data_IF_125706431777
#
_entry.id   IF_125706431777
#
_cell.length_a   1.000
_cell.length_b   1.000
_cell.length_c   1.000
_cell.angle_alpha   90.00
_cell.angle_beta   90.00
_cell.angle_gamma   90.00
#
_symmetry.space_group_name_H-M   'P 1'
#
loop_
_entity.id
_entity.type
_entity.pdbx_description
1 polymer ?
#
# COMPACT_ATOMS: atom_id res chain seq x y z
N UNK A 1 11.44 32.00 0.98
CA UNK A 1 10.43 30.43 0.85
C UNK A 1 10.22 30.39 -0.78
N UNK A 2 10.81 29.26 -1.18
CA UNK A 2 10.07 28.47 -2.49
C UNK A 2 8.18 29.41 -2.67
N UNK A 3 7.89 29.80 -3.63
CA UNK A 3 5.98 29.88 -3.62
C UNK A 3 6.19 28.51 -3.94
N UNK A 4 6.44 27.59 -4.67
CA UNK A 4 6.47 26.21 -5.16
C UNK A 4 6.89 25.08 -3.88
N UNK A 5 7.00 25.56 -2.81
CA UNK A 5 6.88 24.48 -1.99
C UNK A 5 5.57 24.12 -1.23
N UNK A 6 5.30 23.23 -1.32
CA UNK A 6 3.76 22.73 -0.96
C UNK A 6 4.40 22.07 0.83
N UNK A 7 4.93 21.21 1.19
CA UNK A 7 5.12 20.26 2.09
C UNK A 7 6.66 20.97 2.78
N UNK A 8 7.43 21.66 2.35
CA UNK A 8 9.05 22.66 2.68
C UNK A 8 9.61 21.33 2.77
N UNK A 9 10.34 20.66 3.72
CA UNK A 9 11.23 19.81 3.86
C UNK A 9 11.03 18.28 2.85
N UNK A 10 9.69 18.10 2.94
CA UNK A 10 9.02 17.11 2.18
C UNK A 10 9.34 16.80 1.03
N UNK A 11 9.06 18.31 -0.02
CA UNK A 11 9.66 18.58 -1.17
C UNK A 11 11.31 18.37 -1.77
N UNK A 12 12.28 18.16 -0.68
CA UNK A 12 13.40 17.66 -0.97
C UNK A 12 13.11 16.35 -1.75
N UNK A 13 12.19 15.12 -1.37
CA UNK A 13 12.16 13.98 -1.58
C UNK A 13 11.68 14.31 -3.09
N UNK A 14 11.41 15.31 -4.04
CA UNK A 14 10.27 15.35 -5.44
C UNK A 14 11.24 14.20 -6.40
N UNK A 15 12.70 14.53 -6.41
CA UNK A 15 13.30 13.69 -7.58
C UNK A 15 13.35 12.44 -7.24
N UNK A 16 13.10 11.52 -6.22
CA UNK A 16 13.21 10.45 -5.89
C UNK A 16 11.71 9.93 -5.43
N UNK A 17 10.36 10.58 -5.61
CA UNK A 17 9.21 10.47 -5.09
C UNK A 17 8.61 8.90 -5.73
N UNK A 18 9.11 8.49 -6.64
CA UNK A 18 8.33 7.26 -7.26
C UNK A 18 9.18 6.17 -6.49
N UNK A 19 10.79 6.27 -6.27
CA UNK A 19 11.73 5.41 -5.83
C UNK A 19 11.09 5.31 -4.14
N UNK A 20 10.49 6.48 -3.26
CA UNK A 20 9.96 6.48 -2.06
C UNK A 20 8.37 6.02 -2.18
N UNK A 21 7.25 6.30 -3.17
CA UNK A 21 6.45 5.41 -3.15
C UNK A 21 6.60 4.16 -3.79
N UNK A 22 7.76 3.23 -4.07
CA UNK A 22 7.90 1.88 -3.99
C UNK A 22 8.48 1.16 -3.09
N UNK A 23 9.00 1.73 -1.89
CA UNK A 23 9.88 1.85 -0.59
C UNK A 23 8.35 1.45 0.14
N UNK A 24 7.19 2.24 0.23
CA UNK A 24 6.18 2.38 0.83
C UNK A 24 5.55 1.39 0.36
N UNK A 25 5.18 1.22 -0.73
CA UNK A 25 4.28 -0.21 -1.14
C UNK A 25 4.85 -0.86 -0.52
N UNK A 26 6.33 -1.25 -0.46
CA UNK A 26 6.66 -2.30 0.14
C UNK A 26 6.93 -2.80 1.08
N UNK A 27 6.79 -1.74 2.19
CA UNK A 27 6.42 -1.32 3.74
C UNK A 27 5.39 -2.17 3.74
N UNK A 28 4.10 -1.05 3.31
CA UNK A 28 2.71 -2.00 3.38
C UNK A 28 2.28 -3.37 2.95
N UNK A 29 3.09 -3.86 1.90
CA UNK A 29 3.13 -5.56 1.55
C UNK A 29 3.72 -6.25 2.99
N UNK A 30 4.54 -6.08 3.60
CA UNK A 30 5.56 -6.55 4.32
C UNK A 30 4.78 -6.67 5.78
N UNK A 31 3.97 -5.27 6.03
CA UNK A 31 3.09 -5.18 7.07
C UNK A 31 1.90 -5.83 7.13
N UNK A 32 1.40 -6.55 5.88
CA UNK A 32 0.28 -7.19 6.02
C UNK A 32 0.43 -8.48 6.04
N UNK A 33 2.06 -8.82 5.56
CA UNK A 33 1.96 -10.42 5.92
C UNK A 33 2.16 -10.32 7.65
N UNK A 34 2.94 -9.55 8.29
CA UNK A 34 3.11 -9.45 9.82
C UNK A 34 1.61 -9.38 10.52
N UNK A 35 0.92 -8.28 10.39
CA UNK A 35 -0.64 -8.18 10.54
C UNK A 35 -1.14 -9.67 10.71
N UNK A 36 -1.68 -10.47 9.26
CA UNK A 36 -1.91 -11.67 9.22
C UNK A 36 -1.60 -12.97 10.05
N UNK A 37 -0.45 -12.74 10.29
CA UNK A 37 0.66 -13.36 11.70
C UNK A 37 0.05 -13.30 12.97
N UNK A 38 -0.16 -11.72 13.07
CA UNK A 38 -0.33 -11.42 14.60
C UNK A 38 -1.94 -12.04 14.55
N UNK A 39 -3.14 -11.98 13.29
CA UNK A 39 -4.49 -12.29 13.80
C UNK A 39 -4.36 -13.41 13.85
N UNK A 40 -3.87 -14.61 13.57
CA UNK A 40 -3.64 -16.03 13.89
C UNK A 40 -3.49 -16.09 15.34
N UNK A 41 -2.26 -15.31 15.47
CA UNK A 41 -1.28 -15.59 17.37
C UNK A 41 -2.44 -15.31 18.11
N UNK A 42 -3.56 -13.85 17.96
CA UNK A 42 -4.25 -13.57 18.88
C UNK A 42 -5.35 -14.06 18.84
N UNK A 43 -5.74 -15.27 17.91
CA UNK A 43 -7.14 -16.22 18.00
C UNK A 43 -6.66 -17.25 18.01
N UNK A 44 -5.84 -17.74 18.47
CA UNK A 44 -5.01 -19.02 19.55
C UNK A 44 -4.71 -18.55 20.70
N UNK A 45 -4.49 -17.22 21.28
CA UNK A 45 -4.14 -17.02 22.54
C UNK A 45 -5.59 -16.76 23.51
N UNK A 46 -6.54 -15.82 22.23
CA UNK A 46 -7.53 -15.36 22.71
C UNK A 46 -9.42 -15.42 22.21
N UNK A 47 -9.20 -16.16 21.22
CA UNK A 47 -10.45 -16.54 20.47
C UNK A 47 -10.77 -14.91 19.33
N UNK A 48 -11.89 -15.07 18.81
CA UNK A 48 -11.84 -14.15 18.24
C UNK A 48 -12.27 -12.28 18.42
N UNK A 49 -12.44 -12.54 19.92
CA UNK A 49 -12.40 -11.02 20.48
C UNK A 49 -10.83 -10.32 20.81
N UNK A 50 -9.98 -11.27 20.78
CA UNK A 50 -8.74 -10.76 21.19
C UNK A 50 -8.21 -10.15 19.77
N UNK A 51 -8.85 -10.42 18.58
CA UNK A 51 -8.23 -9.66 17.12
C UNK A 51 -8.50 -8.67 16.85
N UNK A 52 -7.27 -7.67 17.22
CA UNK A 52 -7.10 -6.08 16.75
C UNK A 52 -5.86 -6.05 15.76
N UNK A 53 -6.88 -4.81 15.18
CA UNK A 53 -5.83 -3.97 13.89
C UNK A 53 -4.65 -3.76 14.38
N UNK A 54 -3.06 -4.25 13.46
CA UNK A 54 -2.23 -4.10 13.34
C UNK A 54 -2.08 -2.76 13.24
N UNK A 55 -1.32 -1.83 14.54
CA UNK A 55 -1.27 -0.50 13.70
C UNK A 55 -0.31 0.09 13.09
N UNK A 56 0.93 -0.56 12.58
CA UNK A 56 1.82 -0.34 11.72
C UNK A 56 1.39 -0.69 10.93
N UNK A 57 0.77 -1.39 9.92
CA UNK A 57 0.39 -1.39 9.01
C UNK A 57 -1.08 -0.74 8.70
N UNK A 58 -1.88 -0.11 9.74
CA UNK A 58 -3.08 0.65 9.64
C UNK A 58 -2.12 2.33 9.65
N UNK A 59 -1.35 2.75 10.30
CA UNK A 59 -0.43 3.81 9.92
C UNK A 59 0.26 3.66 8.22
N UNK A 60 0.35 2.59 7.53
CA UNK A 60 1.51 2.13 6.40
C UNK A 60 0.23 2.68 5.51
N UNK A 61 -0.88 2.51 5.63
CA UNK A 61 -2.18 2.36 4.57
C UNK A 61 -2.77 3.58 4.77
N UNK A 62 -2.37 4.44 5.72
CA UNK A 62 -2.99 6.03 5.87
C UNK A 62 -1.88 6.94 5.30
N UNK A 63 -0.28 6.49 5.04
CA UNK A 63 0.39 7.44 4.98
C UNK A 63 0.52 6.78 3.23
N UNK A 64 0.57 5.93 3.13
CA UNK A 64 -0.09 5.81 1.39
C UNK A 64 -1.04 6.54 0.73
N UNK A 65 -1.90 6.74 1.23
CA UNK A 65 -3.19 7.23 1.04
C UNK A 65 -3.09 9.29 0.97
N UNK A 66 -2.19 9.32 1.96
CA UNK A 66 -1.78 10.90 1.89
C UNK A 66 -0.64 10.89 0.71
N UNK A 67 0.76 10.05 0.88
CA UNK A 67 1.62 9.86 -0.39
C UNK A 67 0.91 10.06 -1.97
N UNK A 68 -0.23 9.18 -2.05
CA UNK A 68 -1.09 9.35 -3.10
C UNK A 68 -1.48 10.51 -3.72
N UNK A 69 -2.28 11.31 -2.66
CA UNK A 69 -2.94 12.86 -3.00
C UNK A 69 -1.81 13.81 -2.75
N UNK A 70 -0.90 13.42 -2.00
CA UNK A 70 0.60 14.51 -3.07
C UNK A 70 0.98 14.03 -3.98
N UNK A 71 1.20 13.06 -4.28
CA UNK A 71 1.71 12.86 -6.22
C UNK A 71 0.83 12.93 -6.98
N UNK A 72 -0.45 13.09 -6.97
CA UNK A 72 -1.44 13.64 -7.66
C UNK A 72 -1.01 14.84 -7.80
N UNK A 73 -0.51 15.71 -6.82
CA UNK A 73 -0.19 17.73 -7.21
C UNK A 73 0.90 17.38 -7.81
N UNK A 74 1.72 16.66 -7.89
CA UNK A 74 3.20 16.44 -8.59
C UNK A 74 2.90 16.38 -10.18
N UNK A 75 2.33 15.04 -10.46
CA UNK A 75 1.96 14.59 -11.46
C UNK A 75 0.43 14.29 -12.14
N UNK A 76 -0.25 14.46 -12.24
CA UNK A 76 -1.76 14.71 -12.44
C UNK A 76 -2.14 13.17 -12.90
N UNK A 77 -1.69 13.16 -14.01
CA UNK A 77 -2.07 11.60 -14.89
C UNK A 77 -1.52 10.48 -14.31
N UNK A 78 -0.37 10.43 -13.91
CA UNK A 78 0.07 9.22 -12.65
C UNK A 78 -0.37 9.35 -11.89
N UNK A 79 -0.28 10.05 -11.00
CA UNK A 79 -1.25 10.29 -9.77
C UNK A 79 -2.65 9.92 -9.54
N UNK A 80 -3.60 10.20 -10.38
CA UNK A 80 -4.51 10.40 -10.65
C UNK A 80 -4.80 8.28 -10.41
N UNK A 81 -3.91 7.65 -11.33
CA UNK A 81 -3.69 6.16 -11.20
C UNK A 81 -3.43 5.77 -10.22
N UNK A 82 -2.18 6.16 -9.73
CA UNK A 82 -1.81 5.93 -8.58
C UNK A 82 -3.11 5.80 -7.02
N UNK A 83 -3.85 7.03 -6.88
CA UNK A 83 -5.04 7.07 -6.10
C UNK A 83 -6.03 6.28 -6.17
N UNK A 84 -6.29 5.83 -7.04
CA UNK A 84 -7.47 4.88 -7.60
C UNK A 84 -6.86 3.44 -6.78
N UNK A 85 -5.85 3.00 -7.77
CA UNK A 85 -4.92 1.76 -6.93
C UNK A 85 -4.53 1.70 -5.32
N UNK A 86 -4.62 2.92 -4.66
CA UNK A 86 -4.23 3.30 -2.91
C UNK A 86 -5.57 3.46 -2.49
N UNK A 87 -6.82 3.65 -3.29
CA UNK A 87 -8.10 4.15 -2.42
C UNK A 87 -8.63 2.41 -2.50
N UNK A 88 -8.54 1.77 -3.57
CA UNK A 88 -8.65 -0.03 -3.72
C UNK A 88 -8.12 -0.21 -2.64
N UNK A 89 -6.90 -0.40 -2.98
CA UNK A 89 -6.24 -0.54 -1.82
C UNK A 89 -6.69 -1.01 -0.29
N UNK A 90 -6.78 0.48 0.48
CA UNK A 90 -7.66 0.69 1.34
C UNK A 90 -8.74 0.35 1.84
N UNK A 91 -9.78 0.12 1.16
CA UNK A 91 -10.64 -0.24 1.28
C UNK A 91 -11.38 -1.89 1.32
N UNK A 92 -9.80 -2.63 0.52
CA UNK A 92 -9.93 -4.21 0.40
C UNK A 92 -9.53 -4.38 2.02
N UNK A 93 -8.04 -3.71 2.17
CA UNK A 93 -7.23 -4.07 3.66
C UNK A 93 -8.61 -3.43 4.83
N UNK A 94 -9.45 -2.67 4.41
CA UNK A 94 -10.65 -2.45 5.96
C UNK A 94 -11.58 -3.43 5.85
N UNK A 95 -12.27 -4.29 4.44
CA UNK A 95 -12.92 -5.34 4.42
C UNK A 95 -12.46 -6.81 4.47
N UNK A 96 -11.01 -6.91 4.76
CA UNK A 96 -10.25 -8.08 4.60
C UNK A 96 -10.30 -8.45 6.21
N UNK A 97 -9.80 -7.36 7.36
CA UNK A 97 -10.11 -7.00 8.46
C UNK A 97 -11.18 -7.39 9.05
N UNK A 98 -12.60 -7.08 8.74
CA UNK A 98 -13.82 -7.51 8.91
C UNK A 98 -14.54 -9.30 8.38
N UNK A 99 -13.73 -9.14 7.58
CA UNK A 99 -13.97 -10.94 6.98
C UNK A 99 -12.77 -11.62 8.11
N UNK A 100 -11.67 -11.44 8.31
CA UNK A 100 -10.89 -12.42 9.25
C UNK A 100 -11.78 -12.60 10.50
N UNK A 101 -12.54 -11.07 11.27
CA UNK A 101 -13.49 -10.88 12.61
C UNK A 101 -14.48 -12.41 12.19
N UNK A 102 -15.01 -11.98 10.95
CA UNK A 102 -16.36 -12.90 10.62
C UNK A 102 -15.44 -14.77 10.80
N UNK A 103 -14.68 -14.86 10.17
CA UNK A 103 -13.96 -16.25 9.98
C UNK A 103 -14.07 -16.44 11.20
N UNK A 104 -12.94 -15.95 12.03
CA UNK A 104 -12.76 -16.08 13.63
C UNK A 104 -14.29 -16.33 14.71
N UNK A 105 -14.77 -15.67 14.09
CA UNK A 105 -16.54 -16.31 15.27
C UNK A 105 -16.79 -16.77 14.43
N UNK A 106 -16.85 -17.93 13.75
CA UNK A 106 -17.26 -18.94 12.72
C UNK A 106 -16.34 -20.15 12.72
N UNK A 107 -15.05 -19.61 13.91
CA UNK A 107 -13.86 -20.94 13.82
C UNK A 107 -13.74 -21.55 12.61
N UNK A 108 -13.78 -20.33 11.58
CA UNK A 108 -13.55 -21.33 10.26
C UNK A 108 -12.01 -20.87 10.35
N UNK A 109 -11.35 -21.66 9.01
CA UNK A 109 -9.93 -21.17 8.70
C UNK A 109 -9.43 -19.94 8.56
N UNK A 110 -8.80 -19.17 8.99
CA UNK A 110 -8.12 -17.82 8.72
C UNK A 110 -7.52 -18.10 7.49
N UNK A 111 -8.23 -17.79 5.96
CA UNK A 111 -7.28 -17.66 5.04
C UNK A 111 -6.53 -16.61 4.12
N UNK A 112 -5.77 -16.42 3.96
CA UNK A 112 -4.96 -14.94 2.94
C UNK A 112 -5.78 -14.35 2.45
N UNK A 113 -5.52 -12.80 3.02
CA UNK A 113 -6.31 -11.85 2.14
C UNK A 113 -6.05 -11.76 0.93
N UNK A 114 -6.71 -12.23 0.07
CA UNK A 114 -6.84 -12.50 -0.87
C UNK A 114 -7.25 -11.05 -2.37
N UNK A 115 -8.06 -10.18 -1.90
CA UNK A 115 -8.53 -9.08 -2.01
C UNK A 115 -7.56 -8.02 -1.65
N UNK A 116 -7.11 -8.07 -0.80
CA UNK A 116 -6.18 -6.93 -0.26
C UNK A 116 -4.41 -7.10 -0.96
N UNK A 117 -4.16 -8.83 -1.27
CA UNK A 117 -3.04 -8.95 -2.51
C UNK A 117 -3.17 -8.58 -3.72
N UNK A 118 -4.17 -8.92 -4.22
CA UNK A 118 -4.86 -8.13 -5.36
C UNK A 118 -4.40 -7.28 -5.72
N UNK A 119 -5.01 -5.85 -5.16
CA UNK A 119 -5.04 -4.79 -5.28
C UNK A 119 -3.89 -4.33 -4.88
N UNK A 120 -2.90 -4.58 -3.60
CA UNK A 120 -1.66 -4.24 -3.92
C UNK A 120 -0.94 -4.98 -4.75
N UNK A 121 -0.86 -6.24 -5.69
CA UNK A 121 0.00 -6.45 -6.60
C UNK A 121 -0.56 -5.83 -7.84
N UNK A 122 -1.88 -5.29 -7.92
CA UNK A 122 -1.70 -4.02 -9.01
C UNK A 122 -0.96 -2.81 -8.84
N UNK A 123 -1.06 -2.15 -7.45
CA UNK A 123 -0.49 -0.98 -7.09
C UNK A 123 1.03 -1.29 -7.53
N UNK A 124 1.65 -2.18 -6.81
CA UNK A 124 3.00 -2.84 -6.81
C UNK A 124 3.56 -2.55 -8.42
N UNK A 125 2.73 -3.71 -9.41
CA UNK A 125 3.18 -3.46 -10.26
C UNK A 125 3.12 -1.93 -11.12
N UNK A 126 2.23 -0.57 -10.80
CA UNK A 126 1.83 0.11 -11.02
C UNK A 126 3.33 1.07 -10.95
N UNK A 127 3.60 1.14 -9.78
CA UNK A 127 4.09 2.12 -8.53
C UNK A 127 5.84 1.02 -9.05
N UNK A 128 5.98 0.00 -9.60
CA UNK A 128 7.38 -0.62 -9.86
C UNK A 128 7.58 0.21 -11.94
N UNK A 129 6.58 -0.41 -12.15
CA UNK A 129 6.54 0.30 -13.68
C UNK A 129 7.38 1.60 -13.95
N UNK A 130 6.33 2.88 -12.83
CA UNK A 130 6.94 3.56 -12.83
C UNK A 130 8.72 4.22 -12.49
N UNK A 131 8.70 3.72 -11.23
CA UNK A 131 10.16 3.97 -10.64
C UNK A 131 11.51 2.84 -11.05
N UNK A 132 10.68 1.97 -11.54
CA UNK A 132 11.95 1.54 -12.28
C UNK A 132 12.39 1.42 -13.95
N UNK A 133 11.32 2.03 -14.71
CA UNK A 133 11.39 2.22 -16.34
C UNK A 133 12.94 2.53 -16.92
N UNK A 134 13.49 3.32 -16.21
CA UNK A 134 15.12 3.63 -16.32
C UNK A 134 15.12 2.20 -16.77
N UNK A 135 15.24 0.74 -16.31
CA UNK A 135 15.92 -0.08 -16.83
C UNK A 135 15.16 -1.11 -17.80
N UNK A 136 14.24 -0.14 -18.47
CA UNK A 136 13.55 -1.43 -19.84
C UNK A 136 13.89 -0.32 -20.91
N UNK A 137 13.77 1.34 -20.72
CA UNK A 137 13.81 2.21 -21.57
C UNK A 137 15.02 2.00 -22.31
N UNK A 138 16.26 1.79 -21.73
CA UNK A 138 17.02 1.72 -23.23
C UNK A 138 17.00 0.14 -24.11
N UNK A 139 15.88 -0.59 -23.95
CA UNK A 139 15.80 -1.96 -24.70
C UNK A 139 14.33 -1.42 -25.43
N UNK A 140 13.44 -0.76 -24.89
CA UNK A 140 12.68 0.00 -25.24
C UNK A 140 13.14 0.55 -26.58
N UNK A 141 14.01 1.60 -26.31
CA UNK A 141 14.79 3.02 -27.40
C UNK A 141 15.51 1.94 -28.34
N UNK A 142 15.60 0.61 -28.26
CA UNK A 142 16.89 0.29 -29.27
C UNK A 142 15.34 -0.88 -30.33
N UNK A 143 14.09 -0.97 -29.90
CA UNK A 143 12.98 -1.50 -30.75
C UNK A 143 12.12 -0.65 -31.71
N UNK A 144 11.78 0.69 -30.86
CA UNK A 144 10.96 1.75 -31.30
C UNK A 144 11.53 2.66 -31.40
#
# INVERSE_FOLDING_TARGET
>A
MDPNSLLGPVDLLLPYIEEVLLVLVLVNGLTRLVAQRQYKSQYEEGGAEAIVRHPVHTASNVLLLFAAFYYLTVTFHAGVLLTIFVITLFFTDFFEFEARLAEARREAEMELPKGALTAWGLLFLYVSYRSLFFVVQPIWESIV
#
